data_IF_183640446143
#
_entry.id   IF_183640446143
#
_cell.length_a   1.000
_cell.length_b   1.000
_cell.length_c   1.000
_cell.angle_alpha   90.00
_cell.angle_beta   90.00
_cell.angle_gamma   90.00
#
_symmetry.space_group_name_H-M   'P 1'
#
loop_
_entity.id
_entity.type
_entity.pdbx_description
1 polymer ?
#
# COMPACT_ATOMS: atom_id res chain seq x y z
N UNK A 1 -19.37 -0.46 14.62
CA UNK A 1 -19.43 -0.93 16.07
C UNK A 1 -18.88 0.26 17.11
N UNK A 2 -17.65 0.90 16.65
CA UNK A 2 -17.05 1.85 17.26
C UNK A 2 -18.46 2.32 17.72
N UNK A 3 -19.31 3.18 17.38
CA UNK A 3 -20.47 3.98 17.43
C UNK A 3 -21.50 3.80 18.55
N UNK A 4 -21.33 2.72 18.58
CA UNK A 4 -22.82 1.85 19.83
C UNK A 4 -21.68 1.87 20.95
N UNK A 5 -20.68 2.04 21.28
CA UNK A 5 -20.33 1.93 22.69
C UNK A 5 -20.09 3.21 23.53
N UNK A 6 -20.58 4.57 22.61
CA UNK A 6 -20.62 6.09 23.66
C UNK A 6 -19.45 6.27 24.02
N UNK A 7 -17.92 6.14 23.30
CA UNK A 7 -16.73 6.08 23.15
C UNK A 7 -16.67 7.44 22.56
N UNK A 8 -16.61 8.76 23.57
CA UNK A 8 -16.27 10.40 23.47
C UNK A 8 -14.78 10.52 23.23
N UNK A 9 -14.12 9.72 23.13
CA UNK A 9 -12.59 9.38 22.91
C UNK A 9 -12.20 10.53 21.91
N UNK A 10 -11.50 11.51 22.11
CA UNK A 10 -10.42 12.23 21.25
C UNK A 10 -9.79 11.88 19.76
N UNK A 11 -10.53 12.28 18.41
CA UNK A 11 -10.56 11.35 17.27
C UNK A 11 -8.72 11.29 17.47
N UNK A 12 -7.96 10.70 17.37
CA UNK A 12 -6.43 10.21 17.26
C UNK A 12 -6.13 10.92 16.34
N UNK A 13 -6.02 12.15 15.31
CA UNK A 13 -4.94 12.09 14.50
C UNK A 13 -3.45 11.74 13.93
N UNK A 14 -3.53 11.14 13.23
CA UNK A 14 -2.33 10.52 12.91
C UNK A 14 -1.49 10.93 11.59
N UNK A 15 -2.22 11.64 10.64
CA UNK A 15 -1.34 12.24 9.97
C UNK A 15 -1.95 13.97 9.58
N UNK A 16 -1.32 14.66 9.64
CA UNK A 16 -1.81 16.17 9.37
C UNK A 16 -1.01 17.15 8.68
N UNK A 17 -1.89 17.57 7.63
CA UNK A 17 -1.62 18.56 6.50
C UNK A 17 -0.26 18.16 5.39
N UNK A 18 -0.24 16.89 5.45
CA UNK A 18 0.91 16.23 5.02
C UNK A 18 0.58 16.60 3.04
N UNK A 19 1.17 17.28 1.97
CA UNK A 19 1.82 17.78 1.29
C UNK A 19 2.73 17.08 0.56
N UNK A 20 2.95 16.04 -0.64
CA UNK A 20 4.19 16.13 -1.27
C UNK A 20 4.04 15.50 -2.87
N UNK A 21 5.12 15.51 -3.14
CA UNK A 21 5.10 14.63 -5.20
C UNK A 21 6.38 13.96 -5.20
N UNK A 22 5.90 12.61 -6.14
CA UNK A 22 6.77 11.65 -5.79
C UNK A 22 6.64 11.58 -7.62
N UNK A 23 8.71 11.96 -8.20
CA UNK A 23 8.60 12.32 -9.32
C UNK A 23 9.21 10.74 -10.13
N UNK A 24 8.54 10.27 -11.43
CA UNK A 24 8.76 9.25 -12.14
C UNK A 24 10.25 9.09 -12.36
N UNK A 25 10.49 7.72 -12.17
CA UNK A 25 12.02 7.58 -12.13
C UNK A 25 13.38 8.25 -11.11
N UNK A 26 12.26 8.57 -10.35
CA UNK A 26 12.95 9.35 -9.04
C UNK A 26 12.76 8.01 -7.66
N UNK A 27 14.42 7.38 -7.21
CA UNK A 27 13.88 7.10 -5.71
C UNK A 27 13.90 8.09 -4.71
N UNK A 28 12.84 7.58 -3.88
CA UNK A 28 12.03 9.30 -2.70
C UNK A 28 11.99 8.08 -1.85
N UNK A 29 12.75 8.42 -0.56
CA UNK A 29 13.13 8.16 0.65
C UNK A 29 12.01 9.29 1.38
N UNK A 30 11.18 8.43 2.21
CA UNK A 30 10.71 8.94 3.42
C UNK A 30 11.19 8.52 4.97
N UNK A 31 11.67 10.11 5.55
CA UNK A 31 12.98 9.58 6.77
C UNK A 31 11.80 10.55 7.83
N UNK A 32 12.27 10.26 9.22
CA UNK A 32 11.85 10.50 10.33
C UNK A 32 11.65 9.56 11.97
N UNK A 33 11.73 10.46 12.47
CA UNK A 33 11.31 8.99 13.83
C UNK A 33 10.61 8.13 13.95
N UNK A 34 10.48 6.98 15.29
CA UNK A 34 9.64 6.28 15.62
C UNK A 34 8.28 6.82 15.48
N UNK A 35 7.18 6.69 15.39
CA UNK A 35 5.83 7.59 15.74
C UNK A 35 5.33 8.37 14.90
N UNK A 36 6.53 9.15 13.66
CA UNK A 36 6.14 10.01 13.20
C UNK A 36 5.02 9.82 12.15
N UNK A 37 4.24 8.76 11.73
CA UNK A 37 3.43 8.37 10.74
C UNK A 37 3.54 7.51 9.80
N UNK A 38 4.99 7.56 9.57
CA UNK A 38 5.55 7.38 8.07
C UNK A 38 5.25 5.80 7.38
N UNK A 39 4.73 4.28 8.17
CA UNK A 39 4.14 3.68 8.01
C UNK A 39 2.71 3.99 7.68
N UNK A 40 2.07 5.04 8.67
CA UNK A 40 0.58 5.12 8.71
C UNK A 40 0.30 5.76 7.26
N UNK A 41 1.53 6.65 6.60
CA UNK A 41 1.20 7.61 5.30
C UNK A 41 1.38 6.63 4.44
N UNK A 42 2.24 5.59 4.30
CA UNK A 42 2.77 4.01 3.28
C UNK A 42 1.35 3.52 3.12
N UNK A 43 0.37 3.20 3.93
CA UNK A 43 -0.50 2.66 4.58
C UNK A 43 -1.88 3.33 3.75
N UNK A 44 -1.50 4.92 4.15
CA UNK A 44 -2.95 5.73 3.25
C UNK A 44 -2.87 5.35 1.62
N UNK A 45 -1.53 5.79 0.99
CA UNK A 45 -1.00 6.31 0.06
C UNK A 45 -1.07 4.63 -0.77
N UNK A 46 -1.00 3.69 -0.15
CA UNK A 46 -1.48 2.48 -0.46
C UNK A 46 -2.85 1.98 -0.96
N UNK A 47 -3.24 2.51 -0.33
CA UNK A 47 -4.99 2.07 0.39
C UNK A 47 -5.18 0.75 1.57
N UNK A 48 -3.98 0.44 1.76
CA UNK A 48 -4.28 -0.66 2.66
C UNK A 48 -4.92 -0.10 4.42
N UNK A 49 -4.97 1.23 4.65
CA UNK A 49 -5.54 1.75 6.08
C UNK A 49 -7.07 1.88 5.58
N UNK A 50 -8.13 0.48 5.75
CA UNK A 50 -9.59 0.38 5.86
C UNK A 50 -10.39 1.35 7.07
N UNK A 51 -9.57 1.92 7.92
CA UNK A 51 -10.60 1.83 9.23
C UNK A 51 -9.78 3.78 9.59
N UNK A 52 -11.11 4.15 10.01
CA UNK A 52 -10.85 5.58 10.50
C UNK A 52 -11.15 6.86 9.39
N UNK A 53 -10.76 7.92 9.38
CA UNK A 53 -11.04 9.04 8.37
C UNK A 53 -10.17 9.59 7.28
N UNK A 54 -10.17 9.25 6.21
CA UNK A 54 -8.77 10.19 5.21
C UNK A 54 -10.00 10.99 4.70
N UNK A 55 -9.26 12.21 4.71
CA UNK A 55 -9.28 13.21 4.29
C UNK A 55 -8.13 14.23 3.10
N UNK A 56 -8.56 14.44 1.58
CA UNK A 56 -7.68 14.86 1.03
C UNK A 56 -7.78 14.26 -0.37
N UNK A 57 -6.87 14.66 -1.61
CA UNK A 57 -6.72 14.26 -2.40
C UNK A 57 -5.53 13.67 -2.90
N UNK A 58 -5.69 12.77 -3.40
CA UNK A 58 -4.35 11.89 -3.68
C UNK A 58 -4.15 11.52 -5.53
N UNK A 59 -3.34 11.86 -6.37
CA UNK A 59 -2.92 11.68 -7.74
C UNK A 59 -2.16 11.38 -8.33
N UNK A 60 -2.51 10.18 -9.49
CA UNK A 60 -1.18 9.30 -9.93
C UNK A 60 -1.33 9.36 -11.16
N UNK A 61 0.10 9.61 -12.26
CA UNK A 61 0.09 9.94 -13.43
C UNK A 61 -0.91 10.95 -13.83
N UNK A 62 -1.03 12.11 -12.92
CA UNK A 62 -2.24 13.32 -13.32
C UNK A 62 -3.98 13.00 -13.31
N UNK A 63 -4.45 11.58 -12.77
CA UNK A 63 -5.88 10.94 -12.07
C UNK A 63 -5.83 11.10 -10.93
N UNK A 64 -7.25 11.38 -10.62
CA UNK A 64 -7.97 11.06 -9.19
C UNK A 64 -7.47 9.76 -8.83
N UNK A 65 -6.85 9.17 -7.58
CA UNK A 65 -6.39 7.86 -7.50
C UNK A 65 -7.86 6.88 -6.87
N UNK A 66 -8.08 5.76 -7.96
CA UNK A 66 -9.02 4.92 -7.78
C UNK A 66 -8.69 3.34 -7.02
N UNK A 67 -9.39 3.37 -5.95
CA UNK A 67 -8.40 2.24 -4.84
C UNK A 67 -8.45 0.82 -6.26
N UNK A 68 -9.40 0.84 -6.48
CA UNK A 68 -9.85 -0.42 -7.40
C UNK A 68 -8.89 -0.97 -8.47
N UNK A 69 -8.46 0.16 -8.92
CA UNK A 69 -6.92 0.36 -10.13
C UNK A 69 -5.83 -0.12 -9.66
N UNK A 70 -5.93 1.06 -8.07
CA UNK A 70 -4.49 1.50 -7.70
C UNK A 70 -3.93 0.12 -7.45
N UNK A 71 -4.03 -0.75 -7.19
CA UNK A 71 -3.59 -2.43 -6.69
C UNK A 71 -3.12 -2.82 -7.21
N UNK A 72 -3.43 -2.52 -8.84
CA UNK A 72 -2.74 -3.55 -10.01
C UNK A 72 -1.49 -2.42 -10.59
N UNK A 73 -1.65 -1.19 -10.19
CA UNK A 73 -0.23 -0.49 -10.90
C UNK A 73 0.75 -0.30 -9.79
N UNK A 74 0.36 -0.61 -8.51
CA UNK A 74 1.14 -0.63 -7.39
C UNK A 74 1.28 -1.80 -6.63
N UNK A 75 3.19 -1.66 -6.49
CA UNK A 75 3.50 -3.16 -5.27
C UNK A 75 4.15 -2.32 -3.82
N UNK A 76 3.11 -3.29 -2.31
CA UNK A 76 3.35 -2.39 -1.13
C UNK A 76 4.00 -3.54 -1.10
N UNK A 77 5.17 -3.55 -0.49
CA UNK A 77 6.26 -4.10 0.62
C UNK A 77 5.76 -3.79 2.00
N UNK A 78 5.32 -4.69 2.84
CA UNK A 78 4.88 -4.62 4.63
C UNK A 78 6.39 -4.24 5.48
N UNK A 79 5.90 -3.99 6.42
CA UNK A 79 6.79 -3.69 7.08
C UNK A 79 7.49 -5.55 7.64
N UNK A 80 6.61 -5.76 7.53
CA UNK A 80 6.80 -7.10 8.00
C UNK A 80 6.51 -8.31 7.10
N UNK A 81 7.44 -9.44 7.09
CA UNK A 81 7.07 -10.70 5.80
C UNK A 81 6.27 -11.64 5.77
N UNK A 82 5.64 -11.79 5.22
CA UNK A 82 4.64 -12.89 5.03
C UNK A 82 5.01 -13.67 3.92
N UNK A 83 5.63 -14.74 4.28
CA UNK A 83 5.89 -16.07 3.58
C UNK A 83 5.84 -17.58 4.32
N UNK A 84 5.21 -18.45 3.41
CA UNK A 84 5.12 -19.77 3.92
C UNK A 84 6.29 -19.99 4.14
N UNK A 85 6.81 -20.91 5.14
CA UNK A 85 8.14 -21.22 5.52
C UNK A 85 8.35 -22.60 4.91
N UNK A 86 7.68 -22.99 4.34
CA UNK A 86 7.56 -24.63 3.34
C UNK A 86 7.69 -24.38 2.21
N UNK A 87 7.81 -22.87 1.56
CA UNK A 87 8.37 -22.53 0.28
C UNK A 87 9.35 -21.70 -0.08
N UNK A 88 10.00 -21.97 -1.43
CA UNK A 88 11.44 -21.35 -1.30
C UNK A 88 11.22 -19.90 -1.67
N UNK A 89 12.37 -19.23 -2.06
CA UNK A 89 12.02 -17.54 -2.60
C UNK A 89 11.61 -17.89 -4.33
N UNK A 90 12.48 -18.82 -4.76
CA UNK A 90 12.27 -18.95 -6.22
C UNK A 90 10.38 -19.66 -6.26
N UNK A 91 10.04 -20.19 -5.32
CA UNK A 91 8.39 -20.74 -5.72
C UNK A 91 7.56 -19.54 -5.37
N UNK A 92 7.70 -19.03 -4.05
CA UNK A 92 7.38 -17.67 -3.88
C UNK A 92 6.92 -16.92 -4.80
N UNK A 93 7.96 -16.49 -5.91
CA UNK A 93 7.48 -15.28 -6.90
C UNK A 93 7.55 -15.78 -7.93
N UNK A 94 7.65 -17.21 -8.55
CA UNK A 94 6.70 -17.79 -9.45
C UNK A 94 5.41 -17.94 -9.32
N UNK A 95 5.02 -18.38 -8.15
CA UNK A 95 3.19 -18.12 -7.58
C UNK A 95 2.93 -16.88 -7.36
N UNK A 96 3.75 -15.83 -7.54
CA UNK A 96 2.82 -14.86 -7.71
C UNK A 96 2.83 -14.62 -9.13
N UNK A 97 3.67 -14.41 -9.72
CA UNK A 97 3.78 -14.52 -11.21
C UNK A 97 2.78 -15.06 -11.72
N UNK A 98 2.77 -16.27 -11.19
CA UNK A 98 1.31 -16.94 -12.59
C UNK A 98 -0.44 -16.26 -11.99
N UNK A 99 -0.25 -15.87 -10.22
CA UNK A 99 -1.60 -15.28 -10.35
C UNK A 99 -1.72 -13.86 -10.72
N UNK A 100 -0.68 -13.16 -11.13
CA UNK A 100 -1.02 -11.59 -12.12
C UNK A 100 -0.90 -11.65 -13.20
N UNK A 101 0.23 -12.88 -13.91
CA UNK A 101 0.10 -12.45 -15.58
C UNK A 101 -0.81 -12.73 -16.32
N UNK A 102 -1.19 -12.20 -17.32
CA UNK A 102 -1.84 -12.36 -18.50
C UNK A 102 -2.33 -14.37 -19.16
N UNK A 103 -3.20 -15.02 -19.06
CA UNK A 103 -2.85 -16.14 -19.74
C UNK A 103 -2.59 -16.43 -20.74
N UNK A 104 -2.24 -15.88 -21.82
CA UNK A 104 -1.62 -15.24 -23.11
C UNK A 104 -0.16 -15.58 -23.32
N UNK A 105 0.72 -15.14 -21.65
CA UNK A 105 2.17 -15.46 -21.72
C UNK A 105 2.35 -16.70 -21.52
N UNK A 106 3.41 -16.83 -21.86
CA UNK A 106 3.82 -18.29 -22.26
C UNK A 106 4.65 -18.76 -21.32
N UNK A 107 4.52 -20.18 -20.97
CA UNK A 107 4.92 -20.68 -19.51
C UNK A 107 6.87 -20.83 -19.15
N UNK A 108 7.05 -20.84 -20.60
CA UNK A 108 8.57 -20.37 -20.43
C UNK A 108 8.98 -18.98 -20.22
N UNK A 109 8.40 -18.39 -20.57
CA UNK A 109 8.36 -16.91 -20.17
C UNK A 109 8.05 -16.25 -18.76
N UNK A 110 7.06 -17.16 -18.14
CA UNK A 110 6.78 -17.25 -16.73
C UNK A 110 7.56 -17.72 -15.87
N UNK A 111 8.73 -18.40 -15.85
CA UNK A 111 9.78 -18.81 -15.39
C UNK A 111 10.74 -17.75 -14.80
#
# INVERSE_FOLDING_TARGET
EMRNQGVTGKKLQLLRGITGVFRPGVLTALMGVSGAGKTTLMDVLSGRKTGGHIEGDIWIGGYPKVQETFARISGYCEQTDIHSPHVTVEESVIYSAWLRLAPEIDDNTKR
#
